data_IF_557425320032
#
_entry.id   IF_557425320032
#
_cell.length_a   1.000
_cell.length_b   1.000
_cell.length_c   1.000
_cell.angle_alpha   90.00
_cell.angle_beta   90.00
_cell.angle_gamma   90.00
#
_symmetry.space_group_name_H-M   'P 1'
#
loop_
_entity.id
_entity.type
_entity.pdbx_description
1 polymer ?
#
# COMPACT_ATOMS: atom_id res chain seq x y z
N UNK A 1 -1.49 -8.20 -50.87
CA UNK A 1 -1.90 -7.76 -49.54
C UNK A 1 -1.40 -8.09 -48.42
N UNK A 2 -0.65 -7.00 -48.00
CA UNK A 2 0.37 -7.33 -46.43
C UNK A 2 -0.90 -7.29 -45.36
N UNK A 3 -1.08 -8.08 -44.19
CA UNK A 3 -1.87 -7.98 -43.30
C UNK A 3 -1.24 -7.11 -42.18
N UNK A 4 -1.18 -6.07 -41.37
CA UNK A 4 -1.18 -5.79 -40.88
C UNK A 4 -1.92 -6.05 -39.33
N UNK A 5 -0.17 -7.08 -38.93
CA UNK A 5 -1.08 -7.64 -37.49
C UNK A 5 -0.79 -6.52 -36.53
N UNK A 6 -1.83 -5.82 -36.32
CA UNK A 6 -2.10 -5.03 -35.12
C UNK A 6 -1.47 -6.08 -33.60
N UNK A 7 -0.05 -5.56 -33.51
CA UNK A 7 0.30 -6.41 -32.22
C UNK A 7 -0.79 -5.61 -30.89
N UNK A 8 -1.48 -6.37 -30.17
CA UNK A 8 -2.41 -5.95 -29.21
C UNK A 8 -1.29 -5.65 -28.36
N UNK A 9 -1.32 -4.15 -28.10
CA UNK A 9 -0.16 -4.43 -26.79
C UNK A 9 -1.07 -4.89 -25.63
N UNK A 10 -0.06 -5.70 -24.97
CA UNK A 10 -0.97 -6.12 -23.55
C UNK A 10 -0.42 -4.91 -22.47
N UNK A 11 -1.36 -4.87 -22.09
CA UNK A 11 -1.52 -3.65 -20.69
C UNK A 11 -0.02 -3.98 -19.68
N UNK A 12 0.62 -3.31 -18.95
CA UNK A 12 1.24 -3.48 -18.09
C UNK A 12 0.91 -4.29 -16.84
N UNK A 13 1.46 -5.36 -16.23
CA UNK A 13 1.32 -6.24 -15.27
C UNK A 13 0.24 -5.75 -14.40
N UNK A 14 0.11 -4.10 -13.75
CA UNK A 14 0.17 -4.18 -12.72
C UNK A 14 -0.83 -2.72 -13.38
N UNK A 15 -1.30 -2.81 -14.26
CA UNK A 15 -2.78 -1.79 -15.08
C UNK A 15 -3.63 -2.07 -14.58
N UNK A 16 -4.33 -2.87 -14.06
CA UNK A 16 -5.74 -3.54 -13.50
C UNK A 16 -5.91 -2.93 -12.10
N UNK A 17 -4.87 -2.90 -10.93
CA UNK A 17 -5.06 -1.84 -9.93
C UNK A 17 -5.44 -0.28 -10.26
N UNK A 18 -4.77 -0.17 -11.40
CA UNK A 18 -4.91 1.49 -11.19
C UNK A 18 -4.15 2.33 -10.40
N UNK A 19 -4.34 2.23 -8.82
CA UNK A 19 -3.71 2.99 -7.95
C UNK A 19 -3.02 1.91 -6.72
N UNK A 20 -1.53 2.01 -6.81
CA UNK A 20 -0.66 2.25 -6.13
C UNK A 20 -1.68 2.86 -4.15
N UNK A 21 -1.48 1.71 -3.59
CA UNK A 21 -2.24 2.13 -2.22
C UNK A 21 -1.02 2.66 -1.27
N UNK A 22 0.18 1.75 -0.88
CA UNK A 22 1.26 1.83 0.24
C UNK A 22 2.37 1.99 -0.83
N UNK A 23 2.87 3.18 -0.29
CA UNK A 23 4.13 3.17 -0.70
C UNK A 23 5.00 4.73 0.04
N UNK A 24 6.38 5.02 0.39
CA UNK A 24 7.16 5.74 1.52
C UNK A 24 7.79 6.67 0.42
N UNK A 25 7.29 7.49 -0.68
CA UNK A 25 7.94 8.27 -1.81
C UNK A 25 8.32 9.47 -1.14
N UNK A 26 7.05 10.40 0.34
CA UNK A 26 7.56 11.58 0.45
C UNK A 26 8.85 11.46 1.41
N UNK A 27 10.08 12.00 0.41
CA UNK A 27 11.21 11.96 1.26
C UNK A 27 11.65 12.45 2.64
N UNK A 28 12.40 11.26 3.10
CA UNK A 28 12.86 12.25 4.58
C UNK A 28 12.42 12.33 5.36
N UNK A 29 10.73 11.39 5.51
CA UNK A 29 10.22 11.75 7.01
C UNK A 29 9.99 10.03 7.37
N UNK A 30 10.52 9.02 6.77
CA UNK A 30 10.67 7.31 7.60
C UNK A 30 11.82 6.61 6.91
N UNK A 31 11.80 5.37 6.59
CA UNK A 31 12.84 4.87 5.86
C UNK A 31 12.71 4.82 4.49
N UNK A 32 11.80 5.88 4.15
CA UNK A 32 11.52 5.62 2.44
C UNK A 32 12.15 6.06 1.57
N UNK A 33 11.98 6.81 0.68
CA UNK A 33 12.87 8.03 -0.47
C UNK A 33 13.78 8.87 0.97
N UNK A 34 15.05 9.12 -0.06
CA UNK A 34 15.77 9.93 0.63
C UNK A 34 15.79 11.28 0.28
N UNK A 35 15.46 11.28 -1.63
CA UNK A 35 15.54 12.94 -1.94
C UNK A 35 14.51 12.75 -2.78
N UNK A 36 13.92 13.90 -3.82
CA UNK A 36 13.33 13.90 -4.96
C UNK A 36 13.49 13.23 -5.97
N UNK A 37 15.08 13.18 -6.62
CA UNK A 37 15.19 12.35 -7.49
C UNK A 37 15.23 10.99 -7.10
N UNK A 38 15.25 10.56 -6.49
CA UNK A 38 14.85 8.83 -5.86
C UNK A 38 13.79 8.83 -6.02
N UNK A 39 12.44 9.51 -5.10
CA UNK A 39 11.24 9.74 -5.68
C UNK A 39 10.94 9.06 -6.88
N UNK A 40 11.64 10.35 -7.82
CA UNK A 40 10.87 10.69 -9.38
C UNK A 40 11.43 9.29 -9.54
N UNK A 41 12.21 8.84 -9.53
CA UNK A 41 13.32 7.65 -10.28
C UNK A 41 12.40 6.35 -9.99
N UNK A 42 11.99 6.27 -8.75
CA UNK A 42 10.80 5.25 -7.99
C UNK A 42 9.13 5.28 -8.90
N UNK A 43 9.04 6.40 -8.76
CA UNK A 43 7.58 6.92 -9.29
C UNK A 43 7.68 6.66 -10.69
N UNK A 44 8.74 6.70 -12.18
CA UNK A 44 8.69 6.34 -13.07
C UNK A 44 8.63 4.79 -13.45
N UNK A 45 9.13 3.85 -12.39
CA UNK A 45 9.52 2.89 -12.25
C UNK A 45 7.73 2.12 -12.02
N UNK A 46 6.94 2.79 -11.34
CA UNK A 46 6.22 2.51 -11.07
C UNK A 46 4.89 2.71 -12.08
N UNK A 47 5.32 4.06 -12.74
CA UNK A 47 4.06 3.67 -13.96
C UNK A 47 4.65 2.98 -15.43
N UNK A 48 5.62 2.61 -15.35
CA UNK A 48 6.08 1.69 -16.60
C UNK A 48 5.52 0.52 -16.27
N UNK A 49 5.46 -0.10 -14.68
CA UNK A 49 4.60 -1.81 -14.94
C UNK A 49 2.97 -0.99 -14.83
N UNK A 50 2.54 -0.19 -14.86
CA UNK A 50 1.44 0.20 -15.11
C UNK A 50 -0.10 0.89 -14.08
N UNK A 51 0.87 1.56 -13.14
CA UNK A 51 0.37 2.09 -12.12
C UNK A 51 -0.11 3.87 -12.39
N UNK A 52 -1.40 4.09 -12.95
CA UNK A 52 -1.84 5.80 -13.11
C UNK A 52 -1.63 6.44 -12.11
N UNK A 53 -2.33 6.08 -10.66
CA UNK A 53 -2.01 6.62 -9.52
C UNK A 53 -1.21 6.07 -8.12
N UNK A 54 -0.67 6.85 -7.50
CA UNK A 54 -0.42 6.72 -6.06
C UNK A 54 -1.02 7.29 -5.32
N UNK A 55 -0.58 6.57 -3.86
CA UNK A 55 -0.71 7.07 -2.51
C UNK A 55 0.29 7.24 -1.81
N UNK A 56 0.34 8.12 -1.20
CA UNK A 56 1.88 7.92 -0.19
C UNK A 56 1.31 7.97 0.84
N UNK A 57 2.35 6.59 1.90
CA UNK A 57 1.71 6.24 3.08
C UNK A 57 2.88 6.24 4.17
N UNK A 58 3.51 7.67 4.57
CA UNK A 58 4.42 7.25 5.30
C UNK A 58 3.94 7.17 6.96
N UNK A 59 5.30 6.33 7.73
CA UNK A 59 4.87 5.66 8.86
C UNK A 59 4.83 6.72 10.08
N UNK A 60 3.45 6.56 10.40
CA UNK A 60 3.18 6.81 12.36
C UNK A 60 3.69 5.95 13.24
N UNK A 61 4.82 5.65 13.40
CA UNK A 61 5.48 4.71 14.56
C UNK A 61 6.49 4.97 15.58
N UNK A 62 6.09 5.34 16.74
CA UNK A 62 6.78 5.60 18.37
C UNK A 62 7.52 4.57 18.97
N UNK A 63 8.94 5.03 19.06
CA UNK A 63 9.25 6.33 19.16
C UNK A 63 10.50 6.13 17.69
N UNK A 64 9.95 5.73 16.65
CA UNK A 64 10.75 5.50 15.56
C UNK A 64 11.05 6.34 14.99
N UNK A 65 9.68 6.99 14.02
CA UNK A 65 9.00 8.27 13.33
C UNK A 65 8.70 9.11 14.14
N UNK A 66 8.86 10.52 14.33
CA UNK A 66 7.92 11.51 15.12
C UNK A 66 7.38 12.05 14.59
N UNK A 67 6.39 11.89 13.46
CA UNK A 67 5.77 12.34 12.20
C UNK A 67 4.42 12.90 12.92
N UNK A 68 4.03 13.74 12.69
CA UNK A 68 2.25 14.48 13.37
C UNK A 68 1.58 14.67 11.85
N UNK A 69 0.34 14.31 11.86
CA UNK A 69 -0.79 14.92 10.61
C UNK A 69 -0.37 16.50 9.81
N UNK A 70 0.00 17.29 10.99
CA UNK A 70 0.12 18.73 9.82
C UNK A 70 0.90 18.58 9.50
N UNK A 71 2.33 18.57 9.83
CA UNK A 71 4.12 18.44 9.06
C UNK A 71 3.67 17.27 8.25
N UNK A 72 2.93 16.25 8.12
CA UNK A 72 3.05 15.29 6.95
C UNK A 72 2.10 15.99 5.81
N UNK A 73 1.35 16.87 6.22
CA UNK A 73 0.35 17.50 5.33
C UNK A 73 1.01 18.33 4.35
N UNK A 74 2.04 19.33 5.47
CA UNK A 74 2.27 20.43 4.71
C UNK A 74 3.76 19.61 3.52
N UNK A 75 4.42 18.56 4.24
CA UNK A 75 5.39 18.39 3.72
C UNK A 75 5.37 17.60 2.42
N UNK A 76 3.90 16.93 1.83
CA UNK A 76 3.40 16.14 0.77
C UNK A 76 3.05 17.33 -0.32
N UNK A 77 1.93 18.72 0.44
CA UNK A 77 2.24 20.08 -0.66
C UNK A 77 3.45 20.58 -0.86
N UNK A 78 4.11 20.52 -0.35
CA UNK A 78 5.42 21.32 -1.07
C UNK A 78 6.04 19.96 -1.66
N UNK A 79 6.18 18.29 -1.92
CA UNK A 79 6.43 17.34 -2.33
C UNK A 79 5.38 17.59 -3.59
N UNK A 80 4.37 17.81 -3.75
CA UNK A 80 3.69 17.87 -4.90
C UNK A 80 3.98 18.71 -6.02
N UNK A 81 4.77 20.02 -5.17
CA UNK A 81 5.00 21.20 -6.25
C UNK A 81 5.95 21.25 -6.56
N UNK A 82 6.82 20.46 -5.84
CA UNK A 82 8.18 20.03 -6.18
C UNK A 82 8.56 19.13 -7.26
N UNK A 83 7.68 18.12 -7.12
CA UNK A 83 7.35 16.73 -8.25
C UNK A 83 7.21 17.52 -9.56
N UNK A 84 6.28 18.70 -9.76
CA UNK A 84 5.78 18.65 -10.95
C UNK A 84 6.54 19.90 -11.84
N UNK A 85 7.45 20.77 -10.65
CA UNK A 85 8.66 21.84 -10.86
C UNK A 85 9.94 20.98 -11.46
N UNK A 86 10.07 19.42 -11.43
CA UNK A 86 11.77 18.60 -11.72
C UNK A 86 10.84 17.00 -12.25
N UNK A 87 9.53 17.28 -13.00
CA UNK A 87 9.26 15.60 -13.30
C UNK A 87 9.43 15.66 -14.90
N UNK A 88 10.19 17.23 -16.07
CA UNK A 88 10.64 16.91 -16.85
C UNK A 88 9.59 16.26 -17.97
N UNK A 89 10.12 15.33 -18.54
CA UNK A 89 9.77 14.55 -19.63
C UNK A 89 8.82 13.49 -19.13
N UNK A 90 9.76 13.04 -17.63
CA UNK A 90 9.35 11.86 -16.95
C UNK A 90 7.44 11.12 -17.32
N UNK A 91 7.00 10.11 -17.11
CA UNK A 91 5.95 9.80 -17.33
C UNK A 91 5.87 8.98 -15.67
N UNK A 92 5.09 9.88 -15.20
CA UNK A 92 4.60 9.53 -13.72
C UNK A 92 3.30 9.33 -13.14
N UNK A 93 3.06 8.44 -12.40
CA UNK A 93 1.79 8.31 -11.75
C UNK A 93 1.17 9.68 -11.22
N UNK A 94 -0.35 10.06 -11.09
CA UNK A 94 -0.74 10.90 -10.24
C UNK A 94 -0.60 10.47 -8.71
N UNK A 95 0.16 11.54 -8.13
CA UNK A 95 -0.30 11.67 -6.45
C UNK A 95 -1.72 12.33 -5.99
N UNK A 96 -2.06 10.95 -5.72
CA UNK A 96 -3.51 11.10 -5.21
C UNK A 96 -4.35 12.22 -4.01
N UNK A 97 -3.57 11.63 -2.83
CA UNK A 97 -3.52 11.59 -2.00
C UNK A 97 -2.71 11.12 -0.81
N UNK A 98 -2.42 11.22 0.57
CA UNK A 98 -1.29 11.38 1.43
C UNK A 98 -2.12 10.62 2.65
N UNK A 99 -1.96 9.63 3.13
CA UNK A 99 -2.55 8.66 4.23
C UNK A 99 -1.70 7.70 4.94
N UNK A 100 -1.58 8.01 6.01
CA UNK A 100 -1.00 7.54 7.23
C UNK A 100 -1.01 6.25 7.30
N UNK A 101 0.32 5.35 7.17
CA UNK A 101 0.64 4.19 8.06
C UNK A 101 1.12 3.75 9.33
N UNK A 102 -0.32 3.22 10.30
CA UNK A 102 0.08 4.31 11.76
C UNK A 102 0.68 2.48 12.03
N UNK A 103 1.82 2.06 12.95
CA UNK A 103 1.79 1.07 13.56
C UNK A 103 0.89 1.09 14.73
N UNK A 104 0.60 0.34 15.38
CA UNK A 104 0.01 -0.38 16.64
C UNK A 104 0.94 -0.13 17.57
N UNK A 105 1.69 0.69 18.26
CA UNK A 105 2.50 0.87 19.11
C UNK A 105 1.86 1.86 20.26
N UNK A 106 2.50 2.35 21.20
CA UNK A 106 2.49 2.84 22.04
C UNK A 106 2.31 4.16 22.26
N UNK A 107 2.58 4.87 20.73
CA UNK A 107 2.32 6.07 20.12
C UNK A 107 1.01 6.46 19.52
N UNK A 108 0.18 5.02 19.15
CA UNK A 108 -0.96 4.98 18.16
C UNK A 108 -2.40 5.54 18.67
N UNK A 109 -2.85 5.83 20.37
CA UNK A 109 -3.51 6.52 20.63
C UNK A 109 -3.18 8.12 20.54
N UNK A 110 -2.21 8.39 20.78
CA UNK A 110 -1.83 9.93 20.39
C UNK A 110 -2.59 10.48 19.39
N UNK A 111 -2.29 9.59 18.42
CA UNK A 111 -2.85 9.90 16.57
C UNK A 111 -3.61 10.48 16.69
N UNK A 112 -4.75 8.63 17.38
CA UNK A 112 -6.30 8.66 17.41
C UNK A 112 -6.81 9.96 18.15
N UNK A 113 -6.47 9.95 19.17
CA UNK A 113 -6.99 11.49 20.51
C UNK A 113 -6.45 12.87 19.57
N UNK A 114 -5.91 13.17 18.84
CA UNK A 114 -5.43 14.26 17.34
C UNK A 114 -7.11 14.35 16.87
N UNK A 115 -7.48 13.49 16.49
CA UNK A 115 -8.75 13.47 15.46
C UNK A 115 -8.67 13.76 14.05
N UNK A 116 -7.03 13.34 13.92
CA UNK A 116 -6.62 13.69 12.50
C UNK A 116 -5.89 13.03 11.69
N UNK A 117 -6.54 11.68 12.30
CA UNK A 117 -5.97 10.36 11.51
C UNK A 117 -5.92 10.34 9.41
N UNK A 118 -5.04 10.36 8.54
CA UNK A 118 -4.77 10.49 7.32
C UNK A 118 -5.45 9.36 7.19
N UNK A 119 -6.75 9.01 6.56
CA UNK A 119 -7.45 7.93 6.01
C UNK A 119 -7.76 7.65 4.46
N UNK A 120 -7.47 6.63 4.02
CA UNK A 120 -8.71 6.68 2.32
C UNK A 120 -10.34 6.78 2.53
N UNK A 121 -10.49 6.97 1.30
CA UNK A 121 -11.61 6.47 0.85
C UNK A 121 -11.84 6.54 -0.21
N UNK A 122 -13.36 5.24 -0.89
CA UNK A 122 -13.26 4.87 -2.16
C UNK A 122 -13.54 5.50 -3.15
N UNK A 123 -13.71 5.83 -4.05
CA UNK A 123 -14.24 6.96 -5.42
C UNK A 123 -15.81 7.18 -4.98
N UNK A 124 -16.51 5.49 -4.94
CA UNK A 124 -17.84 6.13 -4.76
C UNK A 124 -18.04 6.60 -2.85
N UNK A 125 -18.10 7.24 -2.83
CA UNK A 125 -18.75 7.90 -1.31
C UNK A 125 -19.85 7.21 -0.75
N UNK A 126 -20.44 6.30 -1.41
CA UNK A 126 -21.62 5.51 -0.48
C UNK A 126 -20.86 4.06 -0.30
N UNK A 127 -19.53 3.57 -0.36
CA UNK A 127 -18.66 2.63 0.13
C UNK A 127 -17.87 3.04 1.25
N UNK A 128 -17.43 2.35 1.77
CA UNK A 128 -16.85 2.37 3.48
C UNK A 128 -17.21 3.04 4.62
N UNK A 129 -16.57 2.97 5.11
CA UNK A 129 -17.13 3.58 6.70
C UNK A 129 -16.87 5.46 6.41
N UNK A 130 -17.53 5.91 7.32
CA UNK A 130 -17.43 7.47 6.94
C UNK A 130 -16.41 8.26 7.30
N UNK A 131 -15.67 7.42 7.98
CA UNK A 131 -14.68 7.82 8.57
C UNK A 131 -13.15 7.88 7.42
N UNK A 132 -13.55 6.93 6.87
CA UNK A 132 -12.63 6.41 5.69
C UNK A 132 -11.73 4.64 6.24
N UNK A 133 -10.93 4.81 5.54
CA UNK A 133 -9.95 3.43 5.39
C UNK A 133 -8.70 4.17 5.81
N UNK A 134 -8.86 3.06 7.62
CA UNK A 134 -7.37 3.54 8.33
C UNK A 134 -6.23 2.03 8.25
N UNK A 135 -5.00 2.48 7.13
CA UNK A 135 -4.07 1.39 6.93
C UNK A 135 -2.99 1.55 8.40
N UNK A 136 -2.97 0.20 9.09
CA UNK A 136 -2.63 -0.02 10.42
C UNK A 136 -1.34 -1.26 10.08
N UNK A 137 -0.51 -1.26 10.44
CA UNK A 137 0.63 -2.05 10.70
C UNK A 137 1.00 -2.58 12.03
N UNK A 138 1.29 -3.64 12.44
CA UNK A 138 1.54 -4.63 13.32
C UNK A 138 3.51 -4.60 13.11
N UNK A 139 4.16 -4.44 14.77
CA UNK A 139 5.45 -4.78 14.75
C UNK A 139 6.17 -6.03 13.96
N UNK A 140 6.99 -5.79 13.11
CA UNK A 140 7.55 -7.10 12.22
C UNK A 140 8.49 -7.62 13.08
N UNK A 141 8.85 -7.34 14.59
CA UNK A 141 9.58 -7.75 15.49
C UNK A 141 8.87 -8.91 16.15
N UNK A 142 7.75 -8.35 17.04
CA UNK A 142 6.92 -9.20 17.77
C UNK A 142 5.97 -8.85 18.40
N UNK A 143 4.95 -9.82 18.18
CA UNK A 143 3.31 -9.79 18.68
C UNK A 143 3.41 -8.99 19.65
N UNK A 144 2.66 -7.96 20.00
CA UNK A 144 2.17 -7.02 20.78
C UNK A 144 0.74 -7.90 21.21
N UNK A 145 0.11 -7.99 22.90
CA UNK A 145 -1.03 -7.78 23.33
C UNK A 145 -2.31 -6.79 22.96
N UNK A 146 -3.17 -7.06 22.63
CA UNK A 146 -4.55 -5.73 22.67
C UNK A 146 -4.54 -5.46 21.12
N UNK A 147 -3.84 -5.84 20.18
CA UNK A 147 -3.39 -5.63 18.49
C UNK A 147 -5.34 -5.70 18.46
N UNK A 148 -5.83 -7.10 18.52
CA UNK A 148 -7.37 -7.22 18.18
C UNK A 148 -8.13 -5.93 18.99
N UNK A 149 -8.08 -5.87 19.93
CA UNK A 149 -8.80 -4.59 20.69
C UNK A 149 -8.29 -3.41 20.05
N UNK A 150 -7.44 -2.78 20.00
CA UNK A 150 -6.86 -1.63 19.19
C UNK A 150 -7.74 -1.36 17.94
N UNK A 151 -8.01 -2.59 16.90
CA UNK A 151 -8.56 -2.95 15.76
C UNK A 151 -9.82 -2.45 16.05
N UNK A 152 -10.47 -3.38 17.03
CA UNK A 152 -12.08 -3.28 17.33
C UNK A 152 -12.43 -1.73 17.85
N UNK A 153 -11.68 -1.05 18.35
CA UNK A 153 -11.89 -0.09 19.17
C UNK A 153 -12.27 0.86 17.44
N UNK A 154 -11.03 0.98 16.90
CA UNK A 154 -11.37 1.52 15.05
C UNK A 154 -12.60 1.87 14.54
N UNK A 155 -13.19 0.28 14.66
CA UNK A 155 -14.12 -0.33 13.91
C UNK A 155 -15.47 0.59 14.22
N UNK A 156 -15.38 0.48 15.63
CA UNK A 156 -16.70 0.87 16.29
C UNK A 156 -16.46 2.33 16.05
N UNK A 157 -15.82 3.29 16.15
CA UNK A 157 -15.36 4.75 16.21
C UNK A 157 -15.57 4.79 14.56
N UNK A 158 -16.39 4.00 13.74
CA UNK A 158 -16.58 4.53 12.20
C UNK A 158 -15.61 4.48 11.20
N UNK A 159 -14.43 3.70 11.21
CA UNK A 159 -13.23 3.25 10.08
C UNK A 159 -13.55 2.03 9.74
N UNK A 160 -13.15 1.77 8.47
CA UNK A 160 -12.82 0.56 7.86
C UNK A 160 -11.09 0.03 8.13
N UNK A 161 -10.95 -0.62 8.88
CA UNK A 161 -9.66 -1.05 9.02
C UNK A 161 -9.13 -1.79 8.07
N UNK A 162 -7.80 -1.16 6.99
CA UNK A 162 -6.85 -2.36 6.57
C UNK A 162 -5.29 -2.50 7.01
N UNK A 163 -4.86 -3.85 7.75
CA UNK A 163 -3.97 -4.37 8.03
C UNK A 163 -2.96 -4.66 7.29
N UNK A 164 -1.88 -3.76 7.24
CA UNK A 164 -1.03 -3.66 6.33
C UNK A 164 -0.19 -5.36 6.00
N UNK A 165 0.18 -5.61 4.64
CA UNK A 165 1.23 -6.45 4.45
C UNK A 165 1.01 -7.87 5.89
N UNK A 166 -0.10 -8.81 6.06
CA UNK A 166 -0.09 -9.59 7.25
C UNK A 166 0.74 -10.75 6.96
N UNK A 167 1.27 -11.29 5.60
CA UNK A 167 2.53 -11.98 4.95
C UNK A 167 3.59 -11.78 5.53
N UNK A 168 3.94 -10.36 6.19
CA UNK A 168 5.62 -10.59 6.24
C UNK A 168 5.64 -10.30 7.88
N UNK A 169 4.24 -10.37 9.13
CA UNK A 169 4.72 -10.54 10.16
C UNK A 169 4.87 -12.21 10.46
N UNK A 170 6.31 -12.46 11.21
CA UNK A 170 7.00 -13.74 11.47
C UNK A 170 6.06 -15.24 12.39
N UNK A 171 5.20 -13.74 13.01
CA UNK A 171 4.25 -14.80 13.94
C UNK A 171 3.29 -15.02 13.58
N UNK A 172 3.00 -15.13 12.43
CA UNK A 172 1.07 -15.55 11.92
C UNK A 172 2.09 -16.34 10.89
N UNK A 173 1.20 -17.69 10.94
CA UNK A 173 0.77 -18.72 9.85
C UNK A 173 -0.25 -18.42 8.69
N UNK A 174 -0.31 -18.96 8.15
CA UNK A 174 -1.23 -19.15 6.66
C UNK A 174 -2.33 -19.66 7.27
N UNK A 175 -2.47 -20.18 8.39
CA UNK A 175 -3.79 -20.77 9.12
C UNK A 175 -3.83 -19.98 10.63
N UNK A 176 -3.54 -18.61 10.36
CA UNK A 176 -3.54 -17.81 11.22
C UNK A 176 -5.25 -17.49 11.83
N UNK A 177 -5.29 -18.49 12.94
CA UNK A 177 -6.81 -17.86 14.07
C UNK A 177 -7.20 -16.78 14.22
N UNK A 178 -5.78 -15.45 14.54
CA UNK A 178 -6.17 -14.47 14.54
C UNK A 178 -6.54 -13.42 13.38
N UNK A 179 -5.99 -14.06 12.29
CA UNK A 179 -6.57 -13.13 10.90
C UNK A 179 -7.24 -13.47 10.57
N UNK A 180 -8.13 -14.74 10.80
CA UNK A 180 -9.23 -15.69 10.42
C UNK A 180 -10.19 -14.65 10.68
N UNK A 181 -10.40 -14.35 12.20
CA UNK A 181 -11.21 -13.51 12.97
C UNK A 181 -11.31 -12.09 12.31
N UNK A 182 -10.07 -11.69 12.15
CA UNK A 182 -9.38 -10.20 11.79
C UNK A 182 -11.04 -10.01 10.28
N UNK A 183 -10.28 -11.03 9.83
CA UNK A 183 -11.10 -11.24 8.65
C UNK A 183 -13.02 -11.31 8.50
N UNK A 184 -13.32 -12.28 9.54
CA UNK A 184 -15.08 -12.13 10.10
C UNK A 184 -15.27 -10.66 10.44
N UNK A 185 -14.60 -10.16 11.39
CA UNK A 185 -14.94 -8.76 11.79
C UNK A 185 -14.69 -7.67 10.68
N UNK A 186 -14.74 -8.07 8.98
CA UNK A 186 -14.63 -7.22 7.93
C UNK A 186 -13.17 -6.49 8.03
N UNK A 187 -12.43 -6.69 8.19
CA UNK A 187 -10.86 -6.04 8.53
C UNK A 187 -10.26 -6.54 7.04
N UNK A 188 -9.46 -5.52 6.37
CA UNK A 188 -9.23 -5.32 4.70
C UNK A 188 -7.59 -5.88 5.25
N UNK A 189 -7.44 -6.65 4.53
CA UNK A 189 -6.29 -6.80 3.87
C UNK A 189 -5.72 -6.57 2.41
N UNK A 190 -4.03 -5.67 3.12
CA UNK A 190 -3.63 -5.56 1.60
C UNK A 190 -1.86 -6.26 2.13
N UNK A 191 -1.76 -7.09 0.78
CA UNK A 191 -0.34 -8.04 0.43
C UNK A 191 0.55 -7.30 -0.27
N UNK A 192 1.96 -7.27 0.12
CA UNK A 192 2.60 -6.60 -0.55
C UNK A 192 3.07 -7.56 -2.16
N UNK A 193 3.24 -6.97 -3.28
CA UNK A 193 3.47 -7.38 -4.41
C UNK A 193 4.46 -7.89 -4.49
N UNK A 194 5.40 -7.70 -4.17
CA UNK A 194 7.25 -7.91 -3.73
C UNK A 194 7.17 -9.19 -3.00
N UNK A 195 6.20 -9.48 -2.21
CA UNK A 195 5.97 -10.63 -1.47
C UNK A 195 5.85 -11.40 -2.20
N UNK A 196 4.65 -11.72 -3.60
CA UNK A 196 4.71 -12.38 -4.57
C UNK A 196 5.93 -13.19 -5.25
N UNK A 197 6.85 -11.85 -5.50
CA UNK A 197 7.82 -12.53 -6.04
C UNK A 197 8.94 -13.20 -4.97
N UNK A 198 8.94 -13.03 -4.12
CA UNK A 198 9.98 -13.51 -2.97
C UNK A 198 11.04 -12.79 -2.54
N UNK A 199 10.72 -11.29 -2.45
CA UNK A 199 11.20 -10.05 -2.00
C UNK A 199 11.84 -10.63 -0.45
N UNK A 200 11.04 -11.10 -0.23
CA UNK A 200 10.69 -10.76 1.32
C UNK A 200 10.94 -12.24 2.24
N UNK A 201 11.37 -13.31 1.24
CA UNK A 201 12.02 -14.41 1.57
C UNK A 201 10.28 -15.28 1.45
N UNK A 202 11.16 -16.77 1.40
CA UNK A 202 10.32 -17.83 1.04
C UNK A 202 8.83 -18.20 2.18
N UNK A 203 8.99 -17.60 3.20
CA UNK A 203 7.89 -17.95 4.18
C UNK A 203 6.60 -16.48 3.66
N UNK A 204 7.28 -15.48 3.53
CA UNK A 204 6.26 -14.41 3.61
C UNK A 204 5.59 -13.97 1.42
N UNK A 205 6.26 -15.09 0.82
CA UNK A 205 5.72 -15.22 -0.88
C UNK A 205 4.90 -16.64 -0.31
N UNK A 206 5.21 -17.50 0.57
CA UNK A 206 3.92 -18.80 0.61
C UNK A 206 2.39 -18.50 1.45
N UNK A 207 2.86 -17.10 2.59
CA UNK A 207 1.70 -16.77 3.15
C UNK A 207 0.64 -16.00 2.33
N UNK A 208 1.71 -15.12 1.31
CA UNK A 208 1.05 -14.19 0.23
C UNK A 208 -0.07 -14.96 -0.52
N UNK A 209 0.25 -15.89 -1.20
CA UNK A 209 -0.22 -17.05 -2.29
C UNK A 209 -1.40 -17.52 -1.54
N UNK A 210 -1.59 -18.38 0.06
CA UNK A 210 -2.00 -18.74 0.73
C UNK A 210 -3.19 -17.76 0.83
N UNK A 211 -2.88 -16.65 1.23
CA UNK A 211 -4.26 -15.82 1.81
C UNK A 211 -4.73 -15.08 0.35
N UNK A 212 -4.27 -15.09 -0.60
CA UNK A 212 -4.93 -14.89 -2.12
C UNK A 212 -6.24 -16.48 -2.35
N UNK A 213 -5.40 -16.97 -2.14
CA UNK A 213 -5.92 -18.63 -2.63
C UNK A 213 -7.58 -18.49 -1.67
N UNK A 214 -7.30 -18.11 -0.31
CA UNK A 214 -8.32 -18.34 0.76
C UNK A 214 -9.18 -16.89 0.81
N UNK A 215 -8.87 -16.02 -0.31
CA UNK A 215 -9.90 -15.00 -0.23
C UNK A 215 -9.54 -13.74 0.17
N UNK A 216 -9.00 -13.97 1.13
CA UNK A 216 -8.41 -12.69 2.41
C UNK A 216 -8.62 -11.44 2.02
N UNK A 217 -7.60 -11.47 0.61
CA UNK A 217 -6.50 -10.15 -0.03
C UNK A 217 -7.26 -9.06 -0.53
N UNK A 218 -7.87 -8.11 -0.39
CA UNK A 218 -8.50 -6.98 -0.37
C UNK A 218 -8.06 -5.98 -1.27
N UNK A 219 -6.52 -5.97 -0.82
CA UNK A 219 -6.03 -5.07 -1.24
C UNK A 219 -4.22 -5.59 -2.12
N UNK A 220 -3.72 -5.14 -3.27
CA UNK A 220 -2.04 -5.52 -3.34
C UNK A 220 -0.89 -3.74 -3.15
N UNK A 221 -0.51 -3.82 -2.32
CA UNK A 221 0.26 -2.33 -2.28
C UNK A 221 2.05 -2.75 -2.57
N UNK A 222 2.85 -1.66 -3.06
CA UNK A 222 3.51 -2.22 -3.70
C UNK A 222 4.90 -2.03 -2.99
N UNK A 223 4.36 -1.32 -1.29
CA UNK A 223 5.58 -0.91 -0.12
C UNK A 223 6.56 -0.44 -0.61
N UNK A 224 6.80 0.34 -1.45
CA UNK A 224 8.13 1.28 -2.83
C UNK A 224 8.43 2.06 -1.38
N UNK A 225 10.12 1.83 -1.39
CA UNK A 225 10.70 2.79 -0.19
C UNK A 225 11.95 3.52 -0.95
N UNK A 226 12.31 2.62 -2.42
CA UNK A 226 13.67 3.29 -2.59
C UNK A 226 14.13 2.64 -4.12
N UNK A 227 14.88 2.99 -4.75
CA UNK A 227 15.19 2.41 -6.09
C UNK A 227 15.35 0.88 -6.33
N UNK A 228 15.84 0.15 -4.94
CA UNK A 228 16.21 -1.52 -4.81
C UNK A 228 14.56 -1.91 -5.60
N UNK A 229 14.02 -1.30 -4.64
CA UNK A 229 12.20 -1.95 -4.34
C UNK A 229 11.69 -1.85 -5.71
N UNK A 230 11.88 -0.52 -6.79
CA UNK A 230 11.71 -0.48 -8.02
C UNK A 230 12.23 -1.16 -9.25
N UNK A 231 13.39 -1.24 -8.43
CA UNK A 231 14.25 -2.91 -9.63
C UNK A 231 13.16 -3.97 -8.81
N UNK A 232 13.25 -4.35 -8.10
CA UNK A 232 12.45 -5.36 -7.75
C UNK A 232 10.82 -5.65 -8.03
N UNK A 233 10.31 -4.55 -8.64
CA UNK A 233 8.61 -4.27 -8.63
C UNK A 233 9.13 -4.34 -10.33
N UNK A 234 9.68 -3.90 -11.16
CA UNK A 234 9.90 -4.62 -12.87
C UNK A 234 10.08 -5.88 -12.53
N UNK A 235 11.17 -6.68 -11.95
CA UNK A 235 11.27 -7.73 -11.89
C UNK A 235 9.85 -8.62 -11.59
N UNK A 236 9.42 -7.76 -10.94
CA UNK A 236 8.18 -8.27 -10.64
C UNK A 236 6.52 -8.64 -11.31
N UNK A 237 6.48 -7.69 -12.12
CA UNK A 237 5.97 -7.23 -13.61
C UNK A 237 6.11 -7.90 -14.80
N UNK A 238 7.24 -8.92 -14.42
CA UNK A 238 7.36 -9.90 -15.53
C UNK A 238 7.76 -11.57 -15.12
N UNK A 239 7.16 -11.70 -14.13
CA UNK A 239 6.69 -13.27 -13.48
C UNK A 239 5.57 -13.44 -14.11
N UNK A 240 5.58 -14.85 -14.33
CA UNK A 240 3.89 -15.29 -14.76
C UNK A 240 3.13 -16.02 -14.35
N UNK A 241 3.72 -15.90 -12.56
CA UNK A 241 2.89 -16.51 -11.91
C UNK A 241 2.27 -15.22 -11.01
N UNK A 242 2.66 -14.19 -11.51
CA UNK A 242 2.35 -12.91 -11.17
C UNK A 242 0.91 -12.47 -12.30
N UNK A 243 1.57 -12.36 -13.37
CA UNK A 243 0.52 -11.71 -14.12
C UNK A 243 -0.63 -12.71 -14.56
N UNK A 244 -0.36 -14.25 -14.54
CA UNK A 244 -1.92 -15.17 -14.16
C UNK A 244 -2.04 -14.96 -12.75
N UNK A 245 -1.76 -14.27 -11.88
CA UNK A 245 -2.65 -14.20 -10.33
C UNK A 245 -3.52 -12.47 -10.84
N UNK A 246 -2.86 -11.44 -11.90
CA UNK A 246 -3.54 -10.68 -12.13
C UNK A 246 -4.69 -10.85 -12.89
N UNK A 247 -4.71 -11.65 -13.99
CA UNK A 247 -5.52 -12.07 -14.78
C UNK A 247 -6.83 -12.52 -14.21
N UNK A 248 -6.33 -13.25 -12.94
CA UNK A 248 -7.66 -13.92 -12.66
C UNK A 248 -8.33 -13.34 -11.11
N UNK A 249 -8.29 -12.62 -10.67
CA UNK A 249 -8.79 -12.05 -9.35
C UNK A 249 -8.84 -10.56 -9.83
N UNK A 250 -9.52 -9.88 -8.90
CA UNK A 250 -9.89 -8.33 -9.01
C UNK A 250 -9.40 -8.04 -7.09
N UNK A 251 -8.77 -6.69 -6.87
CA UNK A 251 -8.39 -5.98 -6.24
C UNK A 251 -9.26 -4.69 -5.82
N UNK A 252 -9.45 -4.21 -4.90
CA UNK A 252 -10.26 -2.91 -4.83
C UNK A 252 -9.72 -1.53 -5.17
N UNK A 253 -8.13 -1.61 -5.52
CA UNK A 253 -7.04 -0.99 -5.60
C UNK A 253 -7.61 0.41 -6.55
N UNK A 254 -8.45 -0.43 -7.47
CA UNK A 254 -9.02 0.62 -8.30
C UNK A 254 -10.18 1.09 -8.25
N UNK A 255 -11.01 0.61 -6.80
CA UNK A 255 -11.93 1.79 -6.00
C UNK A 255 -11.46 2.81 -5.54
N UNK A 256 -10.25 2.94 -5.32
CA UNK A 256 -9.29 4.20 -4.75
C UNK A 256 -9.21 5.32 -5.49
N UNK A 257 -9.11 4.50 -7.34
CA UNK A 257 -8.95 6.00 -8.02
C UNK A 257 -9.82 7.31 -8.02
N UNK A 258 -9.15 8.29 -8.23
CA UNK A 258 -10.20 9.60 -8.08
C UNK A 258 -9.81 10.17 -9.86
N UNK A 259 -10.83 10.22 -10.14
CA UNK A 259 -11.32 10.67 -11.69
C UNK A 259 -10.55 12.44 -11.79
#
# INVERSE_FOLDING_TARGET
MFGFFKKNKTLPTFAPLVTDMHCHLLPLVDDGSKSLEESLEVMEAMHEVGYEQIRLTPHFSYPRYQNDEDNILERYKNFCSEVEANRGDRKLPRMTSITGEYQIDDGFQAHVDSGKLLTYHFSDPKQGAEKGLLLVEFSLRQKRMGMDEAIFARTMEGYDVILAHPERYPYFNSHSQFLEQLKEQGVYFQVNILSLDGFYGPESQKKAFDYIENGWVDFLGSDMHNVGYAMALRHASTNKKIIKLMEKNEFLNAKLAIN
#
